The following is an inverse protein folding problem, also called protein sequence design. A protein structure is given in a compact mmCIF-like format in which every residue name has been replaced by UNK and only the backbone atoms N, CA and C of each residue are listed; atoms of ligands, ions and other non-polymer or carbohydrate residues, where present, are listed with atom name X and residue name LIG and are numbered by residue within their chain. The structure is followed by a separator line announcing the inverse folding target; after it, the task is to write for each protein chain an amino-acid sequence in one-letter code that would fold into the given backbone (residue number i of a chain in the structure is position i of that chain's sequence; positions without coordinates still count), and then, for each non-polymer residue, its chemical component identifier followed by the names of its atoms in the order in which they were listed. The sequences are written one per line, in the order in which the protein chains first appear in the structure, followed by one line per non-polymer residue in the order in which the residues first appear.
data_IF_415453590769
#
_entry.id   IF_415453590769
#
_cell.length_a   1.000
_cell.length_b   1.000
_cell.length_c   1.000
_cell.angle_alpha   90.00
_cell.angle_beta   90.00
_cell.angle_gamma   90.00
#
_symmetry.space_group_name_H-M   'P 1'
#
loop_
_entity.id
_entity.type
_entity.pdbx_description
1 polymer ?
#
# COMPACT_ATOMS: atom_id res chain seq x y z
N UNK A 1 -11.35 13.07 -7.47
CA UNK A 1 -12.51 14.51 -8.04
C UNK A 1 -12.97 13.29 -9.20
N UNK A 2 -12.03 13.18 -10.26
CA UNK A 2 -12.52 12.23 -11.79
C UNK A 2 -13.64 11.38 -11.11
N UNK A 3 -13.40 10.39 -10.11
CA UNK A 3 -14.35 9.64 -9.98
C UNK A 3 -15.81 9.93 -8.98
N UNK A 4 -15.43 10.61 -8.51
CA UNK A 4 -16.73 11.49 -8.22
C UNK A 4 -17.44 11.90 -8.83
N UNK A 5 -17.05 12.52 -9.90
CA UNK A 5 -17.60 13.59 -11.34
C UNK A 5 -18.73 11.90 -12.24
N UNK A 6 -17.50 11.40 -12.22
CA UNK A 6 -17.97 9.95 -13.45
C UNK A 6 -18.91 9.22 -13.04
N UNK A 7 -19.02 8.56 -11.72
CA UNK A 7 -19.77 7.64 -11.29
C UNK A 7 -20.64 8.02 -10.47
N UNK A 8 -20.57 9.24 -9.99
CA UNK A 8 -21.86 9.81 -9.02
C UNK A 8 -22.68 11.09 -9.90
N UNK A 9 -21.85 12.15 -10.32
CA UNK A 9 -22.71 12.85 -10.64
C UNK A 9 -22.89 12.63 -12.17
N UNK A 10 -22.05 12.28 -13.47
CA UNK A 10 -22.55 11.89 -14.36
C UNK A 10 -23.65 11.46 -15.03
N UNK A 11 -23.40 10.12 -13.80
CA UNK A 11 -24.32 9.04 -13.99
C UNK A 11 -25.69 9.10 -13.26
N UNK A 12 -25.69 10.22 -12.07
CA UNK A 12 -26.79 9.99 -11.02
C UNK A 12 -27.43 11.42 -11.45
N UNK A 13 -27.34 11.99 -11.62
CA UNK A 13 -27.43 13.74 -11.63
C UNK A 13 -27.79 14.19 -12.92
N UNK A 14 -28.79 14.08 -13.45
CA UNK A 14 -28.97 13.86 -14.88
C UNK A 14 -29.45 15.70 -15.59
N UNK A 15 -29.03 16.77 -14.10
CA UNK A 15 -28.70 18.02 -14.05
C UNK A 15 -27.33 18.98 -14.35
N UNK A 16 -26.77 17.19 -14.29
CA UNK A 16 -24.98 18.01 -14.12
C UNK A 16 -24.46 18.42 -15.39
N UNK A 17 -23.36 19.09 -15.31
CA UNK A 17 -22.60 19.62 -16.53
C UNK A 17 -21.63 19.39 -15.88
N UNK A 18 -20.69 18.64 -17.00
CA UNK A 18 -19.19 18.84 -16.50
C UNK A 18 -18.36 19.40 -16.48
N UNK A 19 -17.47 19.85 -15.35
CA UNK A 19 -16.15 20.74 -15.99
C UNK A 19 -15.94 20.96 -17.19
N UNK A 20 -15.32 20.08 -17.47
CA UNK A 20 -14.67 20.26 -18.87
C UNK A 20 -14.98 18.36 -19.78
N UNK A 21 -15.29 18.49 -21.10
CA UNK A 21 -15.60 17.30 -21.52
C UNK A 21 -14.06 16.40 -21.81
N UNK A 22 -12.77 17.27 -22.12
CA UNK A 22 -12.47 16.33 -22.14
C UNK A 22 -11.12 15.59 -20.61
N UNK A 23 -11.38 16.38 -19.63
CA UNK A 23 -11.21 16.08 -18.59
C UNK A 23 -11.47 14.41 -18.08
N UNK A 24 -12.48 13.50 -18.59
CA UNK A 24 -12.86 12.14 -18.98
C UNK A 24 -11.28 11.42 -19.17
N UNK A 25 -11.30 11.94 -20.32
CA UNK A 25 -10.18 11.13 -20.57
C UNK A 25 -8.83 11.39 -20.40
N UNK A 26 -8.22 12.64 -20.06
CA UNK A 26 -7.14 12.97 -19.45
C UNK A 26 -7.12 12.62 -18.28
N UNK A 27 -8.03 12.57 -17.27
CA UNK A 27 -7.82 11.79 -15.79
C UNK A 27 -8.18 10.21 -15.69
N UNK A 28 -8.99 9.39 -17.22
CA UNK A 28 -9.26 8.23 -17.07
C UNK A 28 -7.78 7.22 -17.06
N UNK A 29 -7.29 6.55 -16.01
CA UNK A 29 -6.11 6.17 -16.04
C UNK A 29 -6.06 4.77 -16.54
N UNK A 30 -7.10 4.09 -16.35
CA UNK A 30 -7.08 2.42 -16.88
C UNK A 30 -8.90 1.64 -17.30
N UNK A 31 -9.97 2.88 -16.64
CA UNK A 31 -10.99 2.04 -16.83
C UNK A 31 -11.78 2.06 -18.52
N UNK A 32 -11.57 0.80 -18.92
CA UNK A 32 -12.17 0.52 -20.00
C UNK A 32 -13.40 0.63 -20.44
N UNK A 33 -14.35 0.35 -19.49
CA UNK A 33 -15.65 0.05 -18.94
C UNK A 33 -16.26 1.58 -19.09
N UNK A 34 -15.61 2.76 -18.98
CA UNK A 34 -15.46 4.45 -18.83
C UNK A 34 -15.84 4.98 -19.95
N UNK A 35 -14.66 4.37 -21.24
CA UNK A 35 -14.66 4.85 -22.59
C UNK A 35 -12.78 5.00 -22.93
N UNK A 36 -12.64 5.32 -23.71
CA UNK A 36 -11.32 5.66 -24.40
C UNK A 36 -10.40 6.04 -22.55
N UNK A 37 -9.09 5.35 -22.56
CA UNK A 37 -8.17 6.02 -21.64
C UNK A 37 -6.74 6.55 -21.95
N UNK A 38 -5.97 6.85 -21.44
CA UNK A 38 -4.72 7.57 -21.87
C UNK A 38 -3.54 6.40 -22.41
N UNK A 39 -3.28 5.72 -22.83
CA UNK A 39 -2.20 4.31 -22.78
C UNK A 39 -1.02 4.46 -21.71
N UNK A 40 -0.84 4.18 -21.40
CA UNK A 40 0.79 4.06 -20.32
C UNK A 40 2.39 4.61 -21.09
N UNK A 41 2.40 3.57 -22.07
CA UNK A 41 3.45 4.33 -22.93
C UNK A 41 3.57 5.57 -23.72
N UNK A 42 2.19 6.52 -23.70
CA UNK A 42 1.85 7.67 -24.37
C UNK A 42 1.93 8.72 -23.58
N UNK A 43 1.80 8.29 -22.12
CA UNK A 43 1.66 9.52 -20.65
C UNK A 43 2.46 10.77 -20.76
N UNK A 44 3.65 10.40 -21.28
CA UNK A 44 5.03 11.42 -21.52
C UNK A 44 4.61 12.24 -22.26
N UNK A 45 3.55 12.02 -23.40
CA UNK A 45 2.97 13.33 -24.39
C UNK A 45 1.94 14.08 -23.95
N UNK A 46 1.24 13.21 -23.28
CA UNK A 46 -0.18 13.87 -23.02
C UNK A 46 -0.15 15.41 -21.72
N UNK A 47 -0.31 16.34 -22.26
CA UNK A 47 -0.14 17.80 -21.67
C UNK A 47 -1.66 17.92 -21.07
N UNK A 48 -1.50 17.84 -19.36
CA UNK A 48 -2.16 18.04 -18.57
C UNK A 48 -2.64 19.85 -18.05
N UNK A 49 -4.11 19.86 -17.61
CA UNK A 49 -4.15 20.78 -17.27
C UNK A 49 -3.18 21.54 -15.89
N UNK A 50 -2.88 22.90 -15.51
CA UNK A 50 -2.22 23.57 -14.76
C UNK A 50 -2.89 23.05 -13.13
N UNK A 51 -1.99 23.11 -12.39
CA UNK A 51 -2.11 22.51 -11.09
C UNK A 51 -3.88 24.04 -10.93
N UNK A 52 -3.93 24.68 -11.04
CA UNK A 52 -5.48 26.12 -10.53
C UNK A 52 -6.27 25.42 -11.07
N UNK A 53 -6.06 25.13 -12.26
CA UNK A 53 -7.39 24.41 -13.53
C UNK A 53 -7.66 23.14 -12.60
N UNK A 54 -6.89 22.69 -12.24
CA UNK A 54 -7.08 20.85 -11.34
C UNK A 54 -7.84 21.36 -10.11
N UNK A 55 -7.51 22.10 -9.26
CA UNK A 55 -8.13 22.78 -7.89
C UNK A 55 -9.16 23.52 -8.38
N UNK A 56 -9.16 24.04 -9.12
CA UNK A 56 -10.88 24.51 -9.71
C UNK A 56 -12.07 23.36 -10.28
N UNK A 57 -11.69 22.58 -10.69
CA UNK A 57 -11.99 21.14 -10.97
C UNK A 57 -12.31 20.50 -9.71
N UNK A 58 -11.63 20.45 -9.06
CA UNK A 58 -11.62 19.44 -7.51
C UNK A 58 -13.08 20.76 -7.21
N UNK A 59 -12.87 21.75 -6.67
CA UNK A 59 -13.77 22.48 -6.05
C UNK A 59 -14.97 22.74 -6.96
N UNK A 60 -15.08 22.57 -8.11
CA UNK A 60 -16.61 22.33 -9.00
C UNK A 60 -17.20 21.73 -8.75
N UNK A 61 -16.89 20.06 -8.67
CA UNK A 61 -17.23 18.77 -8.48
C UNK A 61 -17.76 18.31 -7.14
N UNK A 62 -16.64 19.00 -6.05
CA UNK A 62 -17.06 18.99 -4.64
C UNK A 62 -17.92 19.88 -4.26
N UNK A 63 -18.79 20.99 -4.92
CA UNK A 63 -20.05 21.76 -4.29
C UNK A 63 -20.68 21.25 -4.76
N UNK A 64 -20.65 20.55 -5.88
CA UNK A 64 -21.69 19.90 -6.66
C UNK A 64 -22.20 18.70 -6.26
N UNK A 65 -21.30 17.46 -5.79
CA UNK A 65 -21.60 16.45 -4.80
C UNK A 65 -22.42 16.81 -3.62
N UNK A 66 -21.83 17.76 -2.70
CA UNK A 66 -22.44 18.17 -1.72
C UNK A 66 -23.69 18.66 -1.82
N UNK A 67 -24.11 19.43 -2.84
CA UNK A 67 -25.66 19.65 -3.36
C UNK A 67 -26.31 18.66 -3.87
N UNK A 68 -25.82 17.69 -4.69
CA UNK A 68 -26.70 16.39 -4.96
C UNK A 68 -26.65 15.77 -3.65
N UNK A 69 -25.66 15.49 -2.85
CA UNK A 69 -26.25 14.96 -1.42
C UNK A 69 -27.30 15.05 -0.72
N UNK A 70 -27.00 16.79 -0.65
CA UNK A 70 -28.77 17.35 0.50
C UNK A 70 -30.02 17.11 -0.49
N UNK A 71 -30.18 16.61 -1.84
CA UNK A 71 -31.45 16.63 -2.53
C UNK A 71 -31.83 15.15 -2.78
N UNK A 72 -30.52 14.32 -2.81
CA UNK A 72 -30.63 12.44 -2.83
C UNK A 72 -30.04 12.13 -1.78
N UNK A 73 -31.35 10.99 -0.92
CA UNK A 73 -30.65 9.81 -0.25
C UNK A 73 -30.88 8.25 -1.18
N UNK A 74 -30.06 7.70 -1.27
CA UNK A 74 -30.30 6.20 -1.77
C UNK A 74 -28.98 5.74 -1.44
N UNK A 75 -29.13 4.55 -0.50
CA UNK A 75 -27.96 3.50 -0.84
C UNK A 75 -26.58 3.54 -1.59
N UNK A 76 -26.99 3.62 -3.29
CA UNK A 76 -25.94 3.73 -4.33
C UNK A 76 -25.00 4.54 -4.26
N UNK A 77 -25.65 6.21 -4.05
CA UNK A 77 -24.81 7.13 -3.63
C UNK A 77 -24.10 7.44 -2.60
N UNK A 78 -24.70 6.58 -1.05
CA UNK A 78 -23.46 6.68 -0.02
C UNK A 78 -22.86 5.58 -0.36
N UNK A 79 -22.83 4.76 -0.96
CA UNK A 79 -22.10 3.32 -1.36
C UNK A 79 -20.69 4.23 -2.24
N UNK A 80 -20.82 5.08 -2.90
CA UNK A 80 -20.32 5.00 -4.10
C UNK A 80 -19.44 6.76 -3.44
N UNK A 81 -20.00 7.24 -2.54
CA UNK A 81 -19.20 8.45 -1.86
C UNK A 81 -18.56 7.92 -1.20
N UNK A 82 -18.65 6.50 0.14
CA UNK A 82 -17.71 5.83 0.64
C UNK A 82 -16.54 5.31 -0.03
N UNK A 83 -17.05 4.39 -0.92
CA UNK A 83 -16.06 3.67 -1.77
C UNK A 83 -14.55 4.90 -2.46
N UNK A 84 -15.66 6.09 -3.32
CA UNK A 84 -14.61 6.84 -3.30
C UNK A 84 -13.56 8.02 -2.32
N UNK A 85 -14.29 7.76 -1.30
CA UNK A 85 -13.50 8.19 -0.14
C UNK A 85 -12.25 7.32 0.20
N UNK A 86 -12.69 6.12 0.46
CA UNK A 86 -11.61 4.80 0.94
C UNK A 86 -10.72 5.09 -0.45
N UNK A 87 -10.73 5.07 -1.52
CA UNK A 87 -10.01 5.17 -2.37
C UNK A 87 -8.54 6.28 -2.53
N UNK A 88 -9.73 7.26 -2.58
CA UNK A 88 -8.59 8.73 -2.17
C UNK A 88 -7.77 8.49 -1.21
N UNK A 89 -8.37 7.66 0.35
CA UNK A 89 -6.74 7.53 0.80
C UNK A 89 -6.07 6.58 0.24
N UNK A 90 -6.13 5.73 -0.23
CA UNK A 90 -4.99 4.50 -0.90
C UNK A 90 -4.36 5.18 -1.71
N UNK A 91 -5.00 6.22 -2.30
CA UNK A 91 -3.95 7.51 -3.26
C UNK A 91 -2.98 8.54 -2.56
N UNK A 92 -3.79 8.82 -1.27
CA UNK A 92 -2.30 9.76 -0.38
C UNK A 92 -1.64 8.26 0.19
N UNK A 93 -1.74 7.49 0.43
CA UNK A 93 -0.78 6.06 1.28
C UNK A 93 0.22 6.54 0.04
N UNK A 94 -0.02 5.96 -1.21
CA UNK A 94 0.54 5.38 -2.71
C UNK A 94 1.68 7.42 -2.51
N UNK A 95 0.86 8.11 -2.75
CA UNK A 95 2.32 9.09 -2.55
C UNK A 95 2.94 10.02 -1.78
N UNK A 96 2.73 9.03 -0.61
CA UNK A 96 3.58 9.16 0.30
C UNK A 96 4.77 7.66 0.33
N UNK A 97 4.62 6.74 -0.09
CA UNK A 97 5.62 5.92 -0.66
C UNK A 97 6.33 6.32 -1.70
N UNK A 98 5.78 6.69 -3.10
CA UNK A 98 6.53 7.59 -4.23
C UNK A 98 7.56 9.06 -3.08
N UNK A 99 6.83 10.11 -2.37
CA UNK A 99 7.68 10.57 -2.11
C UNK A 99 8.78 10.05 -1.47
N UNK A 100 8.72 9.05 -0.29
CA UNK A 100 9.86 8.23 0.34
C UNK A 100 11.13 7.79 -1.07
N UNK A 101 10.11 7.31 -1.56
CA UNK A 101 11.50 6.97 -2.81
C UNK A 101 12.10 7.96 -3.35
N UNK A 102 11.17 8.92 -4.13
CA UNK A 102 11.83 10.41 -4.57
C UNK A 102 12.67 11.21 -3.70
N UNK A 103 12.65 10.97 -2.78
CA UNK A 103 13.48 11.71 -2.11
C UNK A 103 14.74 11.09 -0.90
N UNK A 104 14.58 9.92 -0.86
CA UNK A 104 15.77 9.13 -0.87
C UNK A 104 16.64 8.93 -2.00
N UNK A 105 15.99 8.90 -3.33
CA UNK A 105 16.88 9.09 -4.08
C UNK A 105 17.97 10.66 -4.78
N UNK A 106 17.29 11.29 -3.68
CA UNK A 106 17.68 12.72 -3.57
C UNK A 106 19.03 12.89 -2.81
N UNK A 107 20.00 13.34 -3.55
CA UNK A 107 21.37 13.71 -2.49
C UNK A 107 21.00 14.08 -1.19
N UNK A 108 20.19 15.66 -1.35
CA UNK A 108 19.84 16.16 -0.40
C UNK A 108 19.01 15.50 0.67
N UNK A 109 18.44 14.12 0.52
CA UNK A 109 17.45 13.28 1.37
C UNK A 109 16.60 14.30 2.41
N UNK A 110 15.61 15.03 1.00
CA UNK A 110 14.62 16.42 2.31
C UNK A 110 14.09 15.44 2.97
N UNK A 111 13.39 16.48 4.21
CA UNK A 111 12.15 15.82 5.01
C UNK A 111 10.70 15.85 4.18
N UNK A 112 9.70 15.31 4.50
CA UNK A 112 8.08 15.69 4.52
C UNK A 112 7.75 16.51 5.36
N UNK A 113 8.23 16.08 6.71
CA UNK A 113 7.30 15.96 7.84
C UNK A 113 8.97 16.40 8.92
N UNK A 114 8.76 17.29 10.18
CA UNK A 114 10.20 17.25 11.11
C UNK A 114 9.85 16.67 12.22
N UNK A 115 8.35 15.82 12.13
CA UNK A 115 7.65 15.25 14.02
C UNK A 115 8.45 14.22 14.06
N UNK A 116 9.31 13.91 15.53
CA UNK A 116 9.46 13.03 16.01
C UNK A 116 8.44 12.19 16.21
N UNK A 117 9.48 10.49 16.12
CA UNK A 117 8.54 9.22 15.95
C UNK A 117 8.86 9.00 17.35
N UNK A 118 7.27 8.53 18.00
CA UNK A 118 6.86 7.88 19.54
C UNK A 118 8.03 6.71 19.44
N UNK A 119 8.69 6.22 20.56
CA UNK A 119 9.59 5.45 21.03
C UNK A 119 8.48 4.26 20.55
N UNK A 120 8.75 3.33 20.19
CA UNK A 120 7.99 1.61 20.06
C UNK A 120 8.55 0.89 21.35
N UNK A 121 7.69 0.07 22.15
CA UNK A 121 8.24 -0.99 22.72
C UNK A 121 7.87 -1.97 22.10
N UNK A 122 8.44 -3.06 21.66
CA UNK A 122 8.20 -4.37 21.31
C UNK A 122 7.01 -5.35 22.13
N UNK A 123 5.89 -5.52 22.11
CA UNK A 123 5.07 -6.92 22.72
C UNK A 123 5.58 -7.67 22.18
N UNK A 124 5.56 -8.30 23.12
CA UNK A 124 6.33 -9.90 22.96
C UNK A 124 4.86 -10.66 22.91
N UNK A 125 4.27 -11.26 21.86
CA UNK A 125 2.78 -11.06 21.74
C UNK A 125 2.92 -13.12 20.79
N UNK A 126 3.39 -13.80 21.06
CA UNK A 126 3.37 -14.88 20.87
C UNK A 126 1.84 -15.64 20.55
N UNK A 127 1.17 -15.86 19.50
CA UNK A 127 -0.64 -16.46 19.55
C UNK A 127 -0.06 -18.18 18.87
N UNK A 128 -0.56 -18.99 19.98
CA UNK A 128 -0.38 -19.96 19.82
C UNK A 128 -1.98 -20.83 19.17
N UNK A 129 -2.25 -21.43 18.42
CA UNK A 129 -3.08 -22.18 18.15
C UNK A 129 -3.18 -23.80 18.60
N UNK A 130 -3.60 -24.34 19.70
CA UNK A 130 -2.96 -25.55 19.88
C UNK A 130 -3.83 -26.81 19.20
N UNK A 131 -5.00 -26.41 18.89
CA UNK A 131 -5.73 -27.95 18.03
C UNK A 131 -6.64 -26.58 16.83
N UNK A 132 -6.58 -28.01 16.08
CA UNK A 132 -7.58 -27.76 14.37
C UNK A 132 -8.54 -26.85 14.47
N UNK A 133 -8.83 -25.84 14.42
CA UNK A 133 -9.51 -24.92 14.25
C UNK A 133 -10.55 -24.37 13.19
N UNK A 134 -11.80 -24.13 12.99
CA UNK A 134 -12.36 -23.47 11.66
C UNK A 134 -12.39 -21.84 12.07
N UNK A 135 -12.22 -21.16 10.98
CA UNK A 135 -12.22 -19.47 10.98
C UNK A 135 -12.98 -19.06 9.71
N UNK A 136 -13.41 -18.26 10.16
CA UNK A 136 -14.03 -17.26 9.01
C UNK A 136 -13.09 -16.21 9.03
N UNK A 137 -13.39 -15.70 7.42
CA UNK A 137 -12.52 -14.36 7.02
C UNK A 137 -13.07 -13.53 6.03
N UNK A 138 -12.80 -12.62 5.56
CA UNK A 138 -13.60 -11.87 4.94
C UNK A 138 -14.63 -10.86 5.41
N UNK A 139 -15.17 -10.07 4.64
CA UNK A 139 -16.20 -9.31 4.75
C UNK A 139 -17.73 -9.77 4.73
N UNK A 140 -18.83 -9.20 5.36
CA UNK A 140 -20.67 -9.62 4.98
C UNK A 140 -21.02 -8.57 4.43
N UNK A 141 -20.73 -7.27 4.13
CA UNK A 141 -21.07 -6.11 3.64
C UNK A 141 -22.38 -5.51 4.90
N UNK A 142 -21.71 -5.65 5.43
CA UNK A 142 -22.14 -5.28 7.11
C UNK A 142 -21.62 -3.51 7.35
N UNK A 143 -20.22 -3.32 6.87
CA UNK A 143 -19.55 -1.85 7.08
C UNK A 143 -18.94 -2.04 5.51
N UNK A 144 -18.54 -0.48 5.29
CA UNK A 144 -17.43 -0.95 4.15
C UNK A 144 -16.50 -1.71 3.97
N UNK A 145 -16.15 -2.61 2.72
CA UNK A 145 -15.38 -3.23 1.93
C UNK A 145 -15.20 -3.29 0.86
N UNK A 146 -13.99 -3.64 0.32
CA UNK A 146 -14.06 -3.83 -1.04
C UNK A 146 -14.27 -5.05 -1.75
N UNK A 147 -14.56 -5.40 -3.33
CA UNK A 147 -14.64 -6.61 -3.67
C UNK A 147 -13.99 -7.80 -3.00
N UNK A 148 -12.86 -7.29 -3.34
CA UNK A 148 -11.85 -8.47 -3.11
C UNK A 148 -11.79 -8.94 -1.35
N UNK A 149 -12.65 -8.07 -1.14
CA UNK A 149 -12.17 -8.58 0.84
C UNK A 149 -13.67 -9.73 0.76
N UNK A 150 -14.90 -9.96 -0.06
CA UNK A 150 -16.22 -10.76 0.08
C UNK A 150 -15.98 -11.78 -0.90
N UNK A 151 -16.49 -13.45 -0.64
CA UNK A 151 -17.55 -13.23 0.46
C UNK A 151 -16.71 -13.23 2.17
N UNK A 152 -17.27 -13.75 2.65
CA UNK A 152 -17.33 -14.15 4.07
C UNK A 152 -16.73 -16.11 4.39
N UNK A 153 -15.71 -16.26 4.11
CA UNK A 153 -15.45 -17.67 3.37
C UNK A 153 -14.66 -18.34 4.90
N UNK A 154 -14.89 -19.73 5.23
CA UNK A 154 -14.51 -20.64 6.21
C UNK A 154 -13.31 -21.85 6.03
N UNK A 155 -11.88 -21.74 6.41
CA UNK A 155 -11.01 -22.31 6.39
C UNK A 155 -10.69 -23.14 7.83
N UNK A 156 -10.03 -24.31 7.42
CA UNK A 156 -10.01 -25.06 8.55
C UNK A 156 -8.40 -24.69 8.95
N UNK A 157 -7.75 -24.18 10.14
CA UNK A 157 -6.53 -24.24 10.33
C UNK A 157 -6.19 -25.34 11.21
N UNK A 158 -4.68 -26.10 11.20
CA UNK A 158 -4.38 -26.72 11.80
C UNK A 158 -3.13 -26.38 13.12
N UNK A 159 -2.93 -26.86 14.35
CA UNK A 159 -1.82 -26.39 15.09
C UNK A 159 -1.00 -25.57 14.33
N UNK A 160 -0.85 -24.31 14.96
CA UNK A 160 0.52 -23.44 14.90
C UNK A 160 0.90 -22.72 15.71
N UNK A 161 2.36 -21.87 15.69
CA UNK A 161 2.57 -20.80 16.26
C UNK A 161 2.74 -19.77 15.70
N UNK A 162 2.62 -18.29 15.71
CA UNK A 162 2.21 -17.37 14.89
C UNK A 162 3.28 -16.43 15.96
N UNK A 163 4.51 -15.62 15.43
CA UNK A 163 5.16 -14.59 16.17
C UNK A 163 4.79 -13.29 15.76
N UNK A 164 5.09 -12.51 16.81
CA UNK A 164 4.92 -11.40 16.43
C UNK A 164 5.31 -10.73 15.10
N UNK A 165 5.83 -9.21 15.24
CA UNK A 165 6.84 -8.98 14.04
C UNK A 165 8.16 -8.75 14.41
N UNK A 166 9.01 -9.39 13.05
CA UNK A 166 10.40 -9.27 13.33
C UNK A 166 11.22 -7.90 13.39
N UNK A 167 11.90 -7.53 14.14
CA UNK A 167 12.42 -6.84 14.50
C UNK A 167 13.72 -5.82 13.62
N UNK A 168 14.30 -4.56 13.68
CA UNK A 168 15.53 -4.61 13.34
C UNK A 168 16.56 -4.80 13.40
N UNK A 169 16.48 -4.72 15.01
CA UNK A 169 17.37 -6.08 15.97
C UNK A 169 17.37 -7.42 15.42
N UNK A 170 16.69 -7.86 15.18
CA UNK A 170 16.68 -9.69 15.03
C UNK A 170 17.15 -9.17 13.48
N UNK A 171 16.81 -8.78 12.58
CA UNK A 171 17.25 -8.16 11.11
C UNK A 171 18.94 -8.03 11.25
N UNK A 172 19.08 -7.26 11.91
CA UNK A 172 20.45 -7.05 12.06
C UNK A 172 21.31 -8.04 12.31
N UNK A 173 21.03 -8.87 12.97
CA UNK A 173 21.43 -10.60 13.63
C UNK A 173 21.38 -10.74 12.07
N UNK A 174 20.47 -10.99 11.61
CA UNK A 174 20.29 -11.84 10.18
C UNK A 174 21.37 -11.03 9.38
N UNK A 175 22.04 -9.76 8.98
CA UNK A 175 22.87 -9.09 8.38
C UNK A 175 24.50 -9.60 8.89
N UNK A 176 24.39 -9.30 10.38
CA UNK A 176 25.87 -9.81 10.91
C UNK A 176 26.23 -11.04 10.67
N UNK A 177 24.80 -12.41 10.70
CA UNK A 177 25.75 -13.72 10.46
C UNK A 177 25.57 -13.91 9.30
N UNK A 178 26.01 -12.85 8.19
CA UNK A 178 26.45 -13.20 7.00
C UNK A 178 24.69 -13.89 5.92
N UNK A 179 23.70 -13.04 6.45
CA UNK A 179 22.23 -13.33 5.68
C UNK A 179 22.14 -13.19 4.56
N UNK A 180 22.49 -12.22 3.83
CA UNK A 180 22.98 -11.60 2.41
C UNK A 180 24.40 -12.13 1.45
N UNK A 181 24.77 -13.09 2.21
CA UNK A 181 25.75 -13.70 1.23
C UNK A 181 26.21 -15.37 1.69
N UNK A 182 24.93 -16.24 2.47
CA UNK A 182 24.62 -17.23 2.05
C UNK A 182 23.57 -17.66 1.41
N UNK A 183 23.64 -18.08 0.13
CA UNK A 183 22.75 -18.80 -0.85
C UNK A 183 22.06 -19.34 -0.16
N UNK A 184 22.05 -20.20 0.48
CA UNK A 184 21.36 -21.69 1.12
C UNK A 184 20.22 -20.56 1.99
N UNK A 185 19.69 -19.77 2.17
CA UNK A 185 18.59 -19.17 2.71
C UNK A 185 17.90 -18.57 1.71
N UNK A 186 18.19 -18.54 0.55
CA UNK A 186 17.73 -17.73 -0.69
C UNK A 186 16.74 -18.83 -1.53
N UNK A 187 15.63 -18.32 -1.77
CA UNK A 187 15.02 -18.66 -3.34
C UNK A 187 16.19 -18.65 -4.33
N UNK A 188 15.95 -19.18 -5.70
CA UNK A 188 16.48 -18.65 -6.64
C UNK A 188 16.52 -17.42 -7.74
N UNK A 189 15.66 -17.10 -7.40
CA UNK A 189 15.10 -15.85 -8.45
C UNK A 189 15.71 -14.70 -7.44
N UNK A 190 15.79 -15.03 -5.19
CA UNK A 190 15.83 -14.03 -4.78
C UNK A 190 17.47 -13.59 -4.95
N UNK A 191 18.34 -14.46 -5.05
CA UNK A 191 19.82 -14.78 -4.81
C UNK A 191 20.18 -14.26 -5.87
N UNK A 192 19.63 -14.11 -7.50
CA UNK A 192 20.13 -13.41 -8.16
C UNK A 192 19.62 -11.79 -8.65
N UNK A 193 18.43 -11.93 -7.49
CA UNK A 193 17.96 -10.06 -7.69
C UNK A 193 19.05 -9.71 -6.61
N UNK A 194 19.75 -10.33 -5.43
CA UNK A 194 20.62 -9.87 -4.40
C UNK A 194 22.03 -9.77 -5.25
N UNK A 195 22.69 -11.04 -5.75
CA UNK A 195 23.48 -10.46 -6.64
C UNK A 195 23.80 -9.70 -7.18
N UNK A 196 22.84 -9.67 -8.80
CA UNK A 196 22.78 -8.56 -9.41
C UNK A 196 22.86 -7.04 -9.01
N UNK A 197 21.88 -6.77 -7.82
CA UNK A 197 22.11 -5.48 -7.05
C UNK A 197 22.38 -5.43 -6.03
N UNK A 198 23.25 -5.93 -5.37
CA UNK A 198 24.30 -5.88 -4.54
C UNK A 198 23.43 -5.61 -3.26
N UNK A 199 22.46 -6.40 -3.22
CA UNK A 199 21.83 -6.00 -1.80
C UNK A 199 22.24 -6.82 -0.84
N UNK A 200 22.70 -6.07 0.31
CA UNK A 200 23.36 -6.17 2.06
C UNK A 200 22.71 -5.84 2.90
N UNK A 201 21.57 -5.23 2.39
CA UNK A 201 20.28 -4.40 3.96
C UNK A 201 19.13 -4.14 3.50
N UNK A 202 18.31 -3.89 4.13
CA UNK A 202 16.52 -3.42 3.40
C UNK A 202 16.89 -2.34 2.73
N UNK A 203 15.79 -1.92 2.34
CA UNK A 203 16.01 -0.84 1.40
C UNK A 203 15.65 0.24 2.09
N UNK A 204 15.73 1.54 1.76
CA UNK A 204 16.09 2.79 2.39
C UNK A 204 17.08 2.91 4.07
N UNK A 205 18.20 1.82 4.07
CA UNK A 205 18.82 1.20 5.73
C UNK A 205 19.48 2.38 4.49
N UNK A 206 20.44 3.12 5.10
CA UNK A 206 21.73 3.93 4.95
C UNK A 206 23.09 3.18 5.53
N UNK A 207 23.15 2.74 6.71
CA UNK A 207 24.25 1.75 6.99
C UNK A 207 23.09 1.02 8.13
N UNK A 208 23.84 0.42 9.03
CA UNK A 208 23.62 -0.57 9.84
C UNK A 208 23.10 0.26 11.22
N UNK A 209 23.13 1.59 11.47
CA UNK A 209 22.66 1.99 12.68
C UNK A 209 21.68 3.42 12.10
N UNK A 210 21.64 3.77 11.02
CA UNK A 210 20.74 4.61 10.10
C UNK A 210 20.05 4.34 9.32
N UNK A 211 18.38 5.07 9.09
CA UNK A 211 17.64 4.90 7.83
C UNK A 211 16.72 6.02 8.10
N UNK A 212 16.55 6.33 6.05
CA UNK A 212 15.37 6.89 5.64
C UNK A 212 14.32 7.00 6.09
N UNK A 213 13.63 8.08 6.24
CA UNK A 213 12.03 7.79 6.97
C UNK A 213 11.48 9.31 5.87
N UNK A 214 10.50 9.76 6.22
CA UNK A 214 9.62 10.60 5.83
C UNK A 214 10.02 11.80 6.81
N UNK A 215 10.11 11.73 7.92
CA UNK A 215 10.85 12.45 8.75
C UNK A 215 12.65 12.74 9.00
N UNK A 216 13.11 12.31 7.61
CA UNK A 216 13.83 12.40 7.74
C UNK A 216 15.09 11.36 7.68
N UNK A 217 16.66 11.45 7.94
CA UNK A 217 17.50 10.25 8.12
C UNK A 217 17.39 10.39 9.67
N UNK A 218 17.07 9.17 10.33
CA UNK A 218 16.85 8.64 11.57
C UNK A 218 17.67 7.28 12.07
N UNK A 219 18.20 7.18 13.59
CA UNK A 219 18.70 6.28 13.69
C UNK A 219 17.74 4.83 13.80
N UNK A 220 18.51 3.78 13.66
CA UNK A 220 17.63 2.79 13.64
C UNK A 220 17.01 2.69 14.87
N UNK A 221 15.44 2.44 15.14
CA UNK A 221 15.25 1.54 16.89
C UNK A 221 15.31 0.16 16.32
N UNK A 222 15.93 -0.84 17.54
CA UNK A 222 16.05 -2.18 17.20
C UNK A 222 14.72 -2.78 17.55
N UNK A 223 13.69 -2.07 18.08
CA UNK A 223 12.63 -2.80 18.79
C UNK A 223 11.31 -2.52 17.86
N UNK A 224 11.53 -1.63 16.45
CA UNK A 224 10.81 -1.11 16.05
C UNK A 224 10.62 -2.34 14.66
N UNK A 225 9.55 -2.84 14.20
CA UNK A 225 9.40 -3.81 12.97
C UNK A 225 10.22 -3.30 11.92
N UNK A 226 11.11 -4.44 10.98
CA UNK A 226 11.95 -4.29 10.20
C UNK A 226 10.71 -3.98 8.84
N UNK A 227 11.07 -3.32 8.11
CA UNK A 227 9.97 -2.71 7.12
C UNK A 227 10.64 -2.38 5.46
N UNK A 228 10.45 -2.36 4.47
CA UNK A 228 11.01 -2.48 2.94
C UNK A 228 11.79 -3.87 2.85
N UNK A 229 11.53 -5.03 2.82
CA UNK A 229 11.73 -5.82 2.54
C UNK A 229 10.91 -6.44 1.65
N UNK A 230 12.12 -7.16 0.47
CA UNK A 230 10.94 -8.03 -0.44
C UNK A 230 10.50 -9.81 -0.17
N UNK A 231 9.90 -9.94 -0.48
CA UNK A 231 9.23 -11.21 -0.55
C UNK A 231 10.56 -12.90 -0.05
N UNK A 232 11.18 -12.33 -1.09
CA UNK A 232 12.82 -13.21 -1.09
C UNK A 232 13.50 -12.91 0.18
N UNK A 233 13.97 -11.26 0.69
CA UNK A 233 14.53 -11.49 1.77
C UNK A 233 13.64 -11.55 3.06
N UNK A 234 12.42 -11.64 3.06
CA UNK A 234 11.60 -12.66 4.39
C UNK A 234 11.90 -13.44 4.19
N UNK A 235 11.70 -14.44 3.09
CA UNK A 235 11.51 -15.76 2.71
C UNK A 235 13.18 -16.39 3.64
N UNK A 236 14.03 -15.85 2.99
CA UNK A 236 15.59 -16.19 3.51
C UNK A 236 16.08 -15.60 5.34
N UNK A 237 15.25 -14.62 5.43
CA UNK A 237 14.91 -14.47 6.94
C UNK A 237 13.87 -15.57 7.62
N UNK A 238 12.94 -16.43 7.31
CA UNK A 238 12.30 -17.51 7.70
C UNK A 238 13.14 -18.27 8.13
N UNK A 239 14.00 -18.92 6.88
CA UNK A 239 15.17 -20.33 6.58
C UNK A 239 15.99 -20.07 7.58
N UNK A 240 16.99 -19.26 7.96
CA UNK A 240 17.57 -18.62 8.82
C UNK A 240 17.22 -19.04 10.08
N UNK A 241 16.27 -18.55 10.85
CA UNK A 241 15.36 -18.59 12.04
C UNK A 241 14.70 -20.09 12.17
N UNK A 242 14.61 -21.17 11.03
CA UNK A 242 14.16 -22.14 11.33
C UNK A 242 12.25 -21.94 11.07
N UNK A 243 11.90 -21.14 10.50
CA UNK A 243 10.75 -20.84 10.81
C UNK A 243 10.50 -20.63 9.02
N UNK A 244 8.68 -20.54 8.77
CA UNK A 244 8.06 -20.48 7.42
C UNK A 244 7.39 -19.34 7.94
N UNK A 245 6.94 -18.43 6.37
CA UNK A 245 5.72 -17.27 6.09
C UNK A 245 4.51 -18.07 5.92
N UNK A 246 3.70 -17.31 6.47
CA UNK A 246 2.46 -17.63 6.63
C UNK A 246 1.78 -18.35 4.85
N UNK A 247 2.36 -17.46 3.98
CA UNK A 247 2.15 -18.03 2.68
C UNK A 247 3.11 -19.29 2.12
N UNK A 248 3.53 -20.13 2.20
CA UNK A 248 4.21 -20.85 2.48
C UNK A 248 3.73 -22.53 2.44
N UNK A 249 3.17 -22.34 3.71
CA UNK A 249 2.25 -23.76 3.70
C UNK A 249 0.68 -23.70 3.21
N UNK A 250 0.72 -22.97 2.38
CA UNK A 250 -0.20 -22.93 0.76
C UNK A 250 -0.07 -22.96 -0.15
N UNK A 251 -0.03 -24.79 -0.97
CA UNK A 251 0.05 -24.60 -2.10
C UNK A 251 -0.45 -23.80 -2.99
N UNK A 252 -0.28 -22.78 -3.29
CA UNK A 252 -1.22 -21.71 -4.72
C UNK A 252 -0.98 -22.96 -5.88
N UNK A 253 -2.36 -23.78 -5.91
CA UNK A 253 -2.67 -24.09 -7.43
C UNK A 253 -3.44 -23.17 -8.09
#
# INVERSE_FOLDING_TARGET
TWFFEKFILSELDESYKPFNKDYNYIFNSYYNSVGEYNPRNKRGSLNRPILKDVVKYRHYVTENIIDFLKRTKNNRTSFLVELGSNHEQQHQELMLMDIKNIFYNNPLMPTYNSNDDKPTTKEENELTLETTKKFKYGNNEDIFCYDNELPVSETQLDPFKIYSFVTNGEWKEFINDGGYKNHEYWLSDGWDFVNNNKLEKPMYWIDNNNYFTLNGVKKIDNEKPVSHISFYEADAFARYKNLSLIHISEPTR
#
